data_IF_848592133045
#
_entry.id   IF_848592133045
#
_cell.length_a   1.000
_cell.length_b   1.000
_cell.length_c   1.000
_cell.angle_alpha   90.00
_cell.angle_beta   90.00
_cell.angle_gamma   90.00
#
_symmetry.space_group_name_H-M   'P 1'
#
loop_
_entity.id
_entity.type
_entity.pdbx_description
1 polymer ?
#
# COMPACT_ATOMS: atom_id res chain seq x y z
N UNK A 1 -2.24 -2.30 12.33
CA UNK A 1 -2.78 -2.56 11.78
C UNK A 1 -1.96 -3.37 10.43
N UNK A 2 -2.30 -4.60 9.84
CA UNK A 2 -1.30 -5.17 8.56
C UNK A 2 -1.76 -4.95 7.68
N UNK A 3 -1.54 -4.62 6.77
CA UNK A 3 -2.20 -4.31 5.49
C UNK A 3 -1.39 -5.73 4.28
N UNK A 4 -2.51 -6.22 3.47
CA UNK A 4 -2.01 -7.44 2.19
C UNK A 4 -2.03 -6.72 1.47
N UNK A 5 -1.91 -6.55 0.25
CA UNK A 5 -2.91 -6.16 -0.88
C UNK A 5 -3.54 -7.16 -1.44
N UNK A 6 -4.36 -6.93 -2.22
CA UNK A 6 -5.21 -7.66 -2.56
C UNK A 6 -4.52 -8.17 -4.00
N UNK A 7 -4.05 -7.77 -4.79
CA UNK A 7 -3.03 -8.01 -6.25
C UNK A 7 -1.48 -8.18 -5.71
N UNK A 8 -1.36 -9.09 -4.81
CA UNK A 8 0.64 -9.17 -4.41
C UNK A 8 0.72 -10.41 -5.81
N UNK A 9 1.07 -9.92 -6.95
CA UNK A 9 2.12 -11.47 -7.62
C UNK A 9 3.30 -11.65 -7.50
N UNK A 10 3.62 -12.86 -7.24
CA UNK A 10 4.68 -13.41 -7.34
C UNK A 10 5.70 -12.62 -8.55
N UNK A 11 6.74 -11.88 -7.76
CA UNK A 11 8.04 -11.57 -8.55
C UNK A 11 7.65 -12.43 -9.68
N UNK A 12 7.34 -12.41 -10.71
CA UNK A 12 7.88 -12.49 -12.30
C UNK A 12 8.82 -11.67 -12.06
N UNK A 13 10.13 -12.31 -13.01
CA UNK A 13 11.44 -11.85 -13.61
C UNK A 13 11.76 -10.35 -13.35
N UNK A 14 12.68 -9.86 -11.69
CA UNK A 14 12.53 -8.38 -11.65
C UNK A 14 13.20 -7.51 -12.73
N UNK A 15 12.69 -6.65 -13.25
CA UNK A 15 13.44 -5.64 -13.78
C UNK A 15 13.73 -4.54 -13.07
N UNK A 16 14.90 -4.31 -13.45
CA UNK A 16 15.60 -3.99 -11.79
C UNK A 16 15.51 -2.54 -11.78
N UNK A 17 14.37 -1.76 -12.86
CA UNK A 17 14.22 -0.28 -12.80
C UNK A 17 12.85 -0.28 -11.62
N UNK A 18 12.40 -1.33 -11.97
CA UNK A 18 10.60 -1.24 -11.07
C UNK A 18 10.69 -1.94 -9.62
N UNK A 19 10.05 -1.30 -8.29
CA UNK A 19 10.32 -1.89 -7.05
C UNK A 19 9.49 -2.94 -6.80
N UNK A 20 10.00 -4.25 -6.96
CA UNK A 20 8.92 -5.33 -7.23
C UNK A 20 8.34 -5.59 -5.69
N UNK A 21 7.97 -5.24 -5.02
CA UNK A 21 6.81 -4.96 -3.82
C UNK A 21 5.71 -3.84 -3.52
N UNK A 22 6.51 -3.02 -4.64
CA UNK A 22 5.15 -1.71 -4.66
C UNK A 22 4.43 -2.19 -5.49
N UNK A 23 2.84 -1.83 -5.42
CA UNK A 23 1.43 -2.14 -6.11
C UNK A 23 2.11 -1.46 -7.32
N UNK A 24 1.86 -2.33 -8.52
CA UNK A 24 2.17 -2.34 -9.95
C UNK A 24 0.69 -1.92 -10.71
N UNK A 25 -0.59 -2.08 -9.90
CA UNK A 25 -1.43 -1.38 -10.12
C UNK A 25 -1.41 0.49 -11.39
N UNK A 26 -2.55 1.29 -12.20
CA UNK A 26 -2.45 1.97 -12.53
C UNK A 26 -2.73 2.94 -11.83
N UNK A 27 -3.20 2.93 -10.42
CA UNK A 27 -3.36 3.79 -9.19
C UNK A 27 -2.21 3.71 -7.80
N UNK A 28 -1.48 2.68 -7.68
CA UNK A 28 -0.31 2.47 -6.99
C UNK A 28 -0.94 2.36 -6.10
N UNK A 29 -1.96 1.09 -5.72
CA UNK A 29 -2.61 1.36 -4.25
C UNK A 29 -2.19 0.32 -3.19
N UNK A 30 -1.41 0.92 -2.03
CA UNK A 30 -0.97 2.24 -1.89
C UNK A 30 -0.08 2.80 -2.44
N UNK A 31 0.27 4.15 -2.49
CA UNK A 31 1.08 4.82 -3.14
C UNK A 31 2.49 4.75 -2.43
N UNK A 32 3.34 3.77 -2.41
CA UNK A 32 4.53 3.48 -0.85
C UNK A 32 5.57 4.76 -1.76
N UNK A 33 5.77 4.89 -3.16
CA UNK A 33 6.87 5.90 -3.82
C UNK A 33 6.85 7.43 -3.49
N UNK A 34 6.04 7.94 -2.74
CA UNK A 34 5.47 9.34 -2.58
C UNK A 34 6.28 9.80 -1.27
N UNK A 35 6.76 10.69 -1.22
CA UNK A 35 7.01 11.54 0.12
C UNK A 35 6.32 11.18 1.14
N UNK A 36 5.19 11.24 0.98
CA UNK A 36 4.06 10.81 1.86
C UNK A 36 3.12 9.63 1.66
N UNK A 37 3.44 8.47 1.74
CA UNK A 37 2.89 7.60 0.78
C UNK A 37 1.28 7.57 1.65
N UNK A 38 0.82 7.18 0.19
CA UNK A 38 -1.02 7.36 0.70
C UNK A 38 -1.47 6.03 0.49
N UNK A 39 -2.84 6.03 1.17
CA UNK A 39 -3.36 4.52 0.84
C UNK A 39 -4.67 5.22 0.82
N UNK A 40 -5.98 4.79 0.17
CA UNK A 40 -7.25 4.63 0.10
C UNK A 40 -8.01 3.63 0.28
N UNK A 41 -9.68 3.86 -0.36
CA UNK A 41 -10.54 2.81 -0.40
C UNK A 41 -10.45 2.27 -1.90
N UNK A 42 -10.02 2.51 -2.61
CA UNK A 42 -9.74 2.26 -4.04
C UNK A 42 -9.35 0.69 -4.04
N UNK A 43 -8.78 -0.27 -3.55
CA UNK A 43 -8.34 -1.15 -3.66
C UNK A 43 -9.42 -2.13 -2.68
N UNK A 44 -9.70 -1.48 -0.80
CA UNK A 44 -10.25 -2.59 0.25
C UNK A 44 -11.98 -1.82 0.18
N UNK A 45 -11.82 -0.70 -0.50
CA UNK A 45 -13.42 -0.34 -0.30
C UNK A 45 -13.14 0.41 1.63
N UNK A 46 -14.67 0.45 2.32
CA UNK A 46 -15.40 1.03 3.36
C UNK A 46 -14.12 -0.49 4.14
N UNK A 47 -13.21 -1.12 3.78
CA UNK A 47 -13.04 -2.57 5.12
C UNK A 47 -11.51 -1.60 5.36
N UNK A 48 -10.93 -0.72 4.93
CA UNK A 48 -9.56 -0.59 5.40
C UNK A 48 -9.63 1.20 5.32
N UNK A 49 -9.47 1.75 4.61
CA UNK A 49 -8.87 3.03 4.86
C UNK A 49 -9.97 4.20 5.83
N UNK A 50 -11.20 3.61 5.89
CA UNK A 50 -11.98 4.65 6.42
C UNK A 50 -11.73 3.85 7.86
N UNK A 51 -11.07 2.32 8.61
CA UNK A 51 -11.22 2.74 9.55
C UNK A 51 -10.31 3.44 10.55
N UNK A 52 -9.03 3.88 9.45
CA UNK A 52 -7.96 3.92 9.89
C UNK A 52 -7.84 6.01 10.65
N UNK A 53 -7.37 5.71 11.66
CA UNK A 53 -7.39 7.33 12.11
C UNK A 53 -5.88 7.95 12.24
N UNK A 54 -5.75 9.56 12.18
CA UNK A 54 -4.26 9.73 12.65
C UNK A 54 -3.90 9.80 13.76
N UNK A 55 -2.52 9.28 13.68
CA UNK A 55 -1.38 8.21 14.82
C UNK A 55 -1.62 6.84 14.73
N UNK A 56 -2.46 6.41 13.61
CA UNK A 56 -2.31 5.08 13.45
C UNK A 56 -2.04 4.60 12.81
N UNK A 57 -0.73 3.03 13.04
CA UNK A 57 0.34 2.67 12.35
C UNK A 57 0.17 1.24 11.78
N UNK A 58 0.49 1.41 10.37
CA UNK A 58 0.22 0.15 9.53
C UNK A 58 1.42 -0.10 9.08
N UNK A 59 1.51 -1.49 9.01
CA UNK A 59 2.57 -2.60 8.74
C UNK A 59 2.37 -2.95 7.22
N UNK A 60 2.79 -2.52 5.83
CA UNK A 60 2.88 -3.00 4.57
C UNK A 60 3.15 -4.57 4.96
N UNK A 61 2.50 -5.50 4.08
CA UNK A 61 3.36 -6.85 4.26
C UNK A 61 2.66 -7.57 3.09
N UNK A 62 3.38 -7.44 1.91
CA UNK A 62 3.44 -8.02 0.21
C UNK A 62 3.49 -9.26 0.92
N UNK A 63 2.83 -10.18 -0.41
CA UNK A 63 2.95 -12.09 -0.53
C UNK A 63 4.34 -11.71 -1.32
N UNK A 64 5.17 -13.02 -0.89
CA UNK A 64 6.14 -13.11 -2.46
C UNK A 64 5.75 -14.72 -2.91
N UNK A 65 5.60 -15.48 -2.10
CA UNK A 65 5.79 -16.87 -2.89
C UNK A 65 4.46 -17.77 -1.45
N UNK A 66 4.09 -18.55 -1.72
CA UNK A 66 2.92 -19.29 -1.07
C UNK A 66 3.87 -20.05 0.65
N UNK A 67 3.28 -19.13 1.53
CA UNK A 67 3.50 -19.20 3.08
C UNK A 67 5.06 -18.03 3.27
N UNK A 68 4.99 -17.22 2.62
CA UNK A 68 6.34 -16.37 2.71
C UNK A 68 5.24 -14.82 2.08
N UNK A 69 5.92 -14.00 2.80
CA UNK A 69 5.42 -12.33 3.33
C UNK A 69 6.71 -11.96 3.20
N UNK A 70 6.89 -10.38 2.62
CA UNK A 70 7.84 -9.68 3.06
C UNK A 70 7.07 -7.76 3.28
N UNK A 71 7.96 -7.63 4.53
CA UNK A 71 7.71 -6.53 5.13
C UNK A 71 8.18 -5.35 4.48
N UNK A 72 6.98 -4.47 3.78
CA UNK A 72 7.82 -3.74 2.45
C UNK A 72 7.49 -2.20 3.02
N UNK A 73 7.28 -1.65 4.25
CA UNK A 73 6.93 -1.12 4.75
C UNK A 73 6.27 -0.21 6.07
N UNK A 74 6.65 0.38 7.03
CA UNK A 74 6.26 0.86 8.16
C UNK A 74 5.96 2.17 8.33
N UNK A 75 4.22 2.45 8.44
CA UNK A 75 3.59 3.71 8.27
C UNK A 75 3.20 4.24 8.83
N UNK A 76 2.98 5.61 9.39
CA UNK A 76 2.03 6.39 10.09
C UNK A 76 0.93 6.85 10.05
N UNK A 77 -0.07 7.19 9.77
CA UNK A 77 -1.24 7.82 9.40
C UNK A 77 -0.68 9.28 10.07
N UNK A 78 -0.75 10.13 9.01
CA UNK A 78 -0.32 11.65 9.42
C UNK A 78 -1.27 12.75 9.38
N UNK A 79 -2.28 12.29 8.00
CA UNK A 79 -3.22 13.23 7.74
C UNK A 79 -4.31 12.47 6.94
N UNK A 80 -5.66 12.77 7.12
CA UNK A 80 -7.09 11.78 6.92
C UNK A 80 -8.13 12.94 6.15
N UNK A 81 -8.21 12.52 5.24
CA UNK A 81 -9.39 13.34 3.86
C UNK A 81 -10.38 12.76 4.09
N UNK A 82 -11.45 13.19 3.79
CA UNK A 82 -13.14 12.54 3.25
C UNK A 82 -13.03 12.86 1.83
N UNK A 83 -12.22 13.70 1.52
CA UNK A 83 -12.32 13.65 -0.16
C UNK A 83 -11.04 13.28 -0.87
N UNK A 84 -10.69 13.13 -1.78
CA UNK A 84 -9.61 13.11 -3.07
C UNK A 84 -9.30 14.96 -3.29
N UNK A 85 -10.20 15.28 -3.17
CA UNK A 85 -9.62 17.03 -3.54
C UNK A 85 -9.20 17.54 -2.65
N UNK A 86 -9.40 17.37 -1.38
CA UNK A 86 -8.50 17.79 0.02
C UNK A 86 -7.18 17.01 0.05
N UNK A 87 -7.09 15.82 -0.09
CA UNK A 87 -5.99 15.25 -0.50
C UNK A 87 -5.19 16.09 -1.03
N UNK A 88 -5.59 16.47 -2.48
CA UNK A 88 -4.52 16.55 -3.55
C UNK A 88 -4.44 18.13 -3.21
N UNK A 89 -5.25 19.10 -3.15
CA UNK A 89 -4.99 20.42 -2.37
C UNK A 89 -3.93 20.49 -1.38
N UNK A 90 -3.48 19.22 -0.21
CA UNK A 90 -3.21 19.55 0.28
C UNK A 90 -1.32 18.81 0.13
N UNK A 91 -1.29 18.12 -0.52
CA UNK A 91 -0.18 17.67 -1.77
C UNK A 91 0.33 18.47 -2.22
N UNK A 92 -0.50 19.56 -2.45
CA UNK A 92 -0.13 20.66 -3.57
C UNK A 92 0.72 21.90 -2.67
N UNK A 93 -0.11 21.81 -1.66
CA UNK A 93 0.23 22.87 -0.38
C UNK A 93 1.36 22.56 0.09
N UNK A 94 1.59 20.99 0.31
CA UNK A 94 3.25 20.85 0.65
C UNK A 94 4.66 20.67 -0.61
N UNK A 95 4.09 21.87 -1.90
CA UNK A 95 5.30 21.39 -2.78
C UNK A 95 5.07 20.10 -3.70
N UNK A 96 4.30 19.17 -3.50
CA UNK A 96 4.19 17.91 -4.27
C UNK A 96 3.06 17.72 -4.98
N UNK A 97 3.39 16.91 -6.24
CA UNK A 97 1.69 16.39 -6.85
C UNK A 97 1.44 15.79 -6.29
N UNK A 98 -0.09 15.69 -6.34
CA UNK A 98 -0.92 13.86 -5.85
C UNK A 98 -0.17 13.31 -6.49
N UNK A 99 -0.14 12.09 -5.56
CA UNK A 99 -0.04 10.84 -5.60
C UNK A 99 -0.74 10.43 -6.44
N UNK A 100 -0.79 8.69 -7.70
CA UNK A 100 -0.67 8.40 -8.95
C UNK A 100 -2.35 7.52 -8.16
N UNK A 101 -3.04 7.48 -7.47
CA UNK A 101 -3.94 6.91 -6.54
C UNK A 101 -4.83 8.02 -6.07
N UNK A 102 -4.80 9.40 -6.10
CA UNK A 102 -5.35 10.27 -5.81
C UNK A 102 -6.36 10.93 -7.38
N UNK A 103 -7.50 10.48 -7.18
CA UNK A 103 -8.93 10.18 -7.81
C UNK A 103 -9.03 11.37 -8.42
N UNK A 104 -8.73 12.47 -8.63
CA UNK A 104 -8.63 14.31 -9.11
C UNK A 104 -8.39 14.24 -10.65
N UNK A 105 -8.99 15.37 -11.21
CA UNK A 105 -8.50 15.83 -12.22
C UNK A 105 -7.14 16.38 -12.48
N UNK A 106 -7.01 15.79 -13.70
CA UNK A 106 -5.47 16.64 -14.05
C UNK A 106 -4.05 15.45 -13.51
N UNK A 107 -4.58 14.38 -12.76
CA UNK A 107 -4.34 13.13 -11.70
C UNK A 107 -4.17 12.02 -13.22
N UNK A 108 -3.35 11.51 -13.92
CA UNK A 108 -3.52 10.32 -14.87
C UNK A 108 -2.97 9.21 -14.77
N UNK A 109 -3.86 8.13 -14.48
CA UNK A 109 -3.05 6.46 -14.53
C UNK A 109 -1.52 6.70 -14.74
N UNK A 110 -1.10 5.81 -14.15
CA UNK A 110 0.43 5.15 -14.34
C UNK A 110 0.07 3.64 -15.46
N UNK A 111 1.49 3.71 -16.19
CA UNK A 111 1.51 2.42 -16.86
C UNK A 111 1.35 1.23 -15.91
N UNK A 112 0.91 0.16 -16.11
CA UNK A 112 0.96 -0.98 -15.14
C UNK A 112 2.13 -1.59 -15.36
N UNK A 113 2.57 -1.61 -14.06
CA UNK A 113 3.99 -2.65 -14.28
C UNK A 113 3.70 -4.07 -14.09
N UNK A 114 5.32 -4.70 -14.43
CA UNK A 114 5.29 -6.40 -14.75
C UNK A 114 5.00 -7.46 -12.99
N UNK A 115 5.22 -6.30 -12.34
CA UNK A 115 5.07 -6.74 -11.41
C UNK A 115 3.21 -7.51 -11.15
N UNK A 116 2.65 -6.31 -11.47
CA UNK A 116 1.25 -6.62 -11.45
C UNK A 116 0.62 -7.67 -12.66
N UNK A 117 0.00 -8.99 -12.03
CA UNK A 117 -0.88 -9.78 -12.72
C UNK A 117 -1.60 -8.99 -13.63
N UNK A 118 -2.25 -9.29 -14.98
CA UNK A 118 -2.49 -8.49 -15.83
C UNK A 118 -4.43 -9.28 -15.55
N UNK A 119 -4.56 -9.90 -14.36
CA UNK A 119 -5.24 -10.89 -14.73
C UNK A 119 -7.17 -10.60 -14.12
N UNK A 120 -6.94 -9.13 -13.60
CA UNK A 120 -7.96 -7.90 -13.01
C UNK A 120 -8.78 -7.74 -13.79
N UNK A 121 -8.78 -6.80 -15.05
CA UNK A 121 -9.32 -6.36 -15.65
C UNK A 121 -8.59 -5.95 -17.46
N UNK A 122 -7.66 -6.70 -17.88
CA UNK A 122 -7.42 -6.96 -19.20
C UNK A 122 -7.01 -5.50 -19.82
N UNK A 123 -7.44 -4.45 -19.47
CA UNK A 123 -7.42 -3.18 -20.27
C UNK A 123 -6.97 -2.10 -18.88
N UNK A 124 -6.17 -1.44 -19.29
CA UNK A 124 -5.89 0.39 -18.37
C UNK A 124 -7.20 1.01 -17.83
N UNK A 125 -8.20 1.20 -19.21
CA UNK A 125 -8.59 1.99 -19.10
C UNK A 125 -9.70 1.67 -18.10
N UNK A 126 -10.26 0.84 -18.07
CA UNK A 126 -10.90 -0.47 -17.00
C UNK A 126 -10.89 -0.32 -15.89
N UNK A 127 -9.40 -0.57 -15.66
CA UNK A 127 -9.21 -0.37 -14.46
C UNK A 127 -8.99 1.15 -13.85
N UNK A 128 -8.84 2.26 -14.51
CA UNK A 128 -8.74 3.52 -14.13
C UNK A 128 -10.51 3.68 -13.63
N UNK A 129 -11.39 3.34 -14.36
CA UNK A 129 -12.86 3.38 -14.52
C UNK A 129 -13.06 3.18 -13.19
N UNK A 130 -12.94 1.54 -12.68
CA UNK A 130 -13.23 0.81 -11.64
C UNK A 130 -12.61 1.94 -10.51
N UNK A 131 -11.50 2.32 -10.54
CA UNK A 131 -11.00 3.11 -9.55
C UNK A 131 -11.33 4.25 -9.07
N UNK A 132 -12.41 5.23 -10.48
CA UNK A 132 -13.37 5.86 -10.45
C UNK A 132 -14.25 6.10 -9.90
N UNK A 133 -14.79 4.69 -9.96
CA UNK A 133 -16.41 4.19 -8.94
C UNK A 133 -15.94 4.58 -7.57
N UNK A 134 -14.79 3.77 -7.37
CA UNK A 134 -14.46 3.46 -6.21
C UNK A 134 -14.41 5.08 -5.19
N UNK A 135 -13.39 5.75 -5.63
CA UNK A 135 -13.32 7.00 -5.16
C UNK A 135 -14.79 7.73 -4.76
N UNK A 136 -15.70 7.03 -6.09
CA UNK A 136 -16.93 8.38 -5.90
C UNK A 136 -17.91 7.32 -4.67
N UNK A 137 -18.13 5.95 -4.37
CA UNK A 137 -18.22 5.25 -3.62
C UNK A 137 -17.72 5.74 -2.01
N UNK A 138 -16.53 5.85 -2.34
CA UNK A 138 -15.62 6.11 -0.30
C UNK A 138 -14.48 7.06 -1.19
N UNK A 139 -14.32 8.67 -0.89
CA UNK A 139 -13.19 9.53 -0.89
C UNK A 139 -12.33 8.92 0.06
N UNK A 140 -12.25 8.80 0.89
CA UNK A 140 -11.35 8.73 2.43
C UNK A 140 -10.02 8.45 1.21
N UNK A 141 -9.19 9.53 2.00
CA UNK A 141 -7.88 9.56 1.61
C UNK A 141 -6.62 9.41 3.05
N UNK A 142 -5.63 8.75 3.06
CA UNK A 142 -4.66 8.68 3.78
C UNK A 142 -3.50 9.29 3.50
N UNK A 143 -2.73 10.08 4.26
CA UNK A 143 -1.86 10.40 3.76
C UNK A 143 -0.47 9.93 5.29
N UNK A 144 0.67 9.26 4.85
CA UNK A 144 1.15 8.61 6.07
C UNK A 144 2.50 8.84 5.94
N UNK A 145 3.28 9.13 7.01
CA UNK A 145 4.64 9.14 7.28
C UNK A 145 5.83 7.98 7.20
N UNK A 146 6.81 7.62 5.91
CA UNK A 146 7.11 6.36 6.19
C UNK A 146 8.31 6.28 7.03
N UNK A 147 7.66 5.76 8.18
CA UNK A 147 8.69 5.29 9.42
C UNK A 147 9.72 4.41 9.14
N UNK A 148 9.92 3.57 8.37
CA UNK A 148 10.55 2.86 6.96
C UNK A 148 10.20 1.84 5.84
N UNK A 149 10.77 1.73 4.88
CA UNK A 149 10.13 0.99 3.85
C UNK A 149 11.29 0.78 2.69
N UNK A 150 11.24 -0.71 2.51
CA UNK A 150 12.37 -0.80 1.52
C UNK A 150 11.28 -1.75 0.57
N UNK A 151 10.99 -0.82 -1.08
CA UNK A 151 10.32 -1.43 -2.29
C UNK A 151 11.27 -2.19 -2.88
N UNK A 152 12.58 -2.83 -2.82
CA UNK A 152 13.49 -3.59 -3.66
C UNK A 152 13.54 -4.93 -3.09
N UNK A 153 14.35 -4.81 -1.95
CA UNK A 153 14.71 -6.40 -1.39
C UNK A 153 13.55 -6.07 0.55
N UNK A 154 12.73 -5.75 0.60
CA UNK A 154 12.11 -6.20 2.09
C UNK A 154 12.47 -7.46 2.77
N UNK A 155 12.73 -7.60 3.90
CA UNK A 155 12.95 -8.58 4.59
C UNK A 155 11.90 -9.91 4.78
N UNK A 156 12.14 -10.75 4.03
CA UNK A 156 11.09 -11.91 4.32
C UNK A 156 10.77 -12.10 5.83
N UNK A 157 9.28 -12.43 6.00
CA UNK A 157 8.37 -13.19 6.78
C UNK A 157 8.00 -14.37 6.73
N UNK A 158 8.46 -15.38 7.24
CA UNK A 158 8.32 -16.77 7.36
C UNK A 158 6.38 -17.19 7.92
N UNK A 159 6.23 -18.39 7.83
CA UNK A 159 5.00 -18.91 8.35
C UNK A 159 5.03 -18.99 10.32
N UNK A 160 6.65 -19.57 10.42
CA UNK A 160 7.24 -19.76 11.67
C UNK A 160 7.12 -18.27 12.55
N UNK A 161 7.48 -17.41 11.71
CA UNK A 161 7.56 -16.18 12.09
C UNK A 161 6.35 -15.81 13.18
N UNK A 162 5.29 -15.64 11.84
CA UNK A 162 3.58 -15.41 12.43
C UNK A 162 3.55 -16.14 13.20
N UNK A 163 3.59 -17.29 13.50
CA UNK A 163 3.26 -18.78 13.97
C UNK A 163 3.63 -18.22 15.78
N UNK A 164 5.16 -17.46 15.73
CA UNK A 164 6.12 -17.31 16.83
C UNK A 164 5.25 -16.05 17.80
N UNK A 165 4.71 -15.11 16.57
CA UNK A 165 4.16 -13.87 17.04
C UNK A 165 2.83 -13.86 17.69
N UNK A 166 2.25 -14.96 17.51
CA UNK A 166 0.71 -14.89 17.61
C UNK A 166 0.06 -14.35 16.73
N UNK A 167 0.48 -14.58 15.82
CA UNK A 167 -0.28 -13.82 14.23
C UNK A 167 -0.48 -14.32 13.03
N UNK A 168 -0.93 -13.92 12.02
CA UNK A 168 -0.98 -14.38 11.03
C UNK A 168 -1.38 -13.13 9.77
N UNK A 169 -0.88 -12.75 8.59
CA UNK A 169 -1.66 -11.73 7.60
C UNK A 169 -2.61 -12.30 7.40
N UNK A 170 -3.50 -11.73 7.76
CA UNK A 170 -5.27 -12.06 7.15
C UNK A 170 -5.33 -10.89 5.87
N UNK A 171 -6.13 -11.67 5.13
CA UNK A 171 -6.82 -10.46 3.88
C UNK A 171 -7.32 -8.81 4.79
N UNK A 172 -7.95 -9.04 6.07
CA UNK A 172 -8.77 -8.20 6.78
C UNK A 172 -7.99 -7.55 7.49
N UNK A 173 -7.70 -6.09 7.67
CA UNK A 173 -6.81 -5.24 8.59
C UNK A 173 -7.76 -5.80 9.78
N UNK A 174 -6.14 -6.03 10.60
CA UNK A 174 -6.45 -6.97 12.28
C UNK A 174 -5.54 -6.05 12.74
N UNK A 175 -6.43 -5.47 13.86
CA UNK A 175 -5.68 -4.70 15.07
C UNK A 175 -5.11 -5.85 16.49
N UNK A 176 -3.47 -5.70 15.64
CA UNK A 176 -3.06 -6.86 16.49
C UNK A 176 -1.64 -5.53 17.06
N UNK A 177 -2.14 -5.04 18.15
CA UNK A 177 -0.75 -4.10 18.63
C UNK A 177 0.82 -4.50 19.00
N UNK A 178 0.71 -6.04 19.73
CA UNK A 178 1.61 -7.37 19.53
C UNK A 178 2.28 -7.54 18.45
N UNK A 179 2.00 -7.71 17.17
CA UNK A 179 3.04 -7.75 16.14
C UNK A 179 3.32 -6.70 15.46
N UNK A 180 3.46 -5.15 16.24
CA UNK A 180 4.08 -3.96 15.86
C UNK A 180 5.57 -4.27 16.28
N UNK A 181 6.13 -4.44 17.41
CA UNK A 181 7.38 -4.78 17.82
C UNK A 181 8.38 -5.63 17.35
N UNK A 182 7.71 -6.94 16.86
CA UNK A 182 8.27 -8.19 15.93
C UNK A 182 8.86 -7.52 14.49
N UNK A 183 7.31 -6.53 13.90
CA UNK A 183 7.57 -6.13 12.91
C UNK A 183 8.69 -4.58 12.95
N UNK A 184 8.70 -4.31 13.57
CA UNK A 184 9.64 -3.24 13.69
C UNK A 184 11.29 -3.72 13.87
N UNK A 185 11.25 -4.65 14.67
CA UNK A 185 12.96 -5.27 14.74
C UNK A 185 13.41 -5.68 13.33
N UNK A 186 12.56 -6.80 12.61
CA UNK A 186 12.35 -7.00 11.39
C UNK A 186 13.60 -6.35 10.52
N UNK A 187 13.30 -4.95 10.51
CA UNK A 187 13.50 -3.86 9.62
C UNK A 187 15.08 -3.58 10.15
N UNK A 188 15.75 -4.14 10.94
CA UNK A 188 17.34 -3.91 12.01
C UNK A 188 18.13 -5.33 10.71
N UNK A 189 17.78 -6.24 10.60
CA UNK A 189 17.68 -7.16 9.68
C UNK A 189 18.39 -7.03 8.27
N UNK A 190 18.03 -6.55 7.73
CA UNK A 190 17.94 -5.64 6.17
C UNK A 190 18.46 -4.04 5.86
N UNK A 191 19.14 -3.46 6.99
CA UNK A 191 19.84 -2.78 6.62
C UNK A 191 21.35 -3.42 6.24
N UNK A 192 22.26 -3.00 5.11
CA UNK A 192 23.26 -3.45 4.58
C UNK A 192 24.52 -3.02 5.66
#
# INVERSE_FOLDING_TARGET
>A
VIYRPLCSTPAGRRVKSDPPYADGSCRREPDLESKFPSITALCRGRNFAPRLHVGDRVAYVSSAQAGTWRLTALLEVVKRFETHEEAATWYRGQGLPPPSNCMVRGTSPLPLRRTHGVSHCGELKKWDEHYQQRANECGVFLACKPLWRNLQDPPMITRKDWEQWGGAPTRTPSNTPNLWEPLWGLRLTSDP
#
